data_IF_213908352270
#
_entry.id   IF_213908352270
#
_cell.length_a   1.000
_cell.length_b   1.000
_cell.length_c   1.000
_cell.angle_alpha   90.00
_cell.angle_beta   90.00
_cell.angle_gamma   90.00
#
_symmetry.space_group_name_H-M   'P 1'
#
loop_
_entity.id
_entity.type
_entity.pdbx_description
1 polymer ?
#
# COMPACT_ATOMS: atom_id res chain seq x y z
N UNK A 1 18.61 17.09 19.18
CA UNK A 1 18.97 15.58 18.39
C UNK A 1 18.68 15.25 16.96
N UNK A 2 19.96 15.02 15.80
CA UNK A 2 19.35 13.94 14.79
C UNK A 2 18.33 13.40 14.75
N UNK A 3 17.46 13.60 13.85
CA UNK A 3 16.37 12.29 13.46
C UNK A 3 16.49 10.71 13.64
N UNK A 4 16.78 9.87 14.04
CA UNK A 4 16.60 8.83 13.64
C UNK A 4 16.40 8.07 12.63
N UNK A 5 17.14 6.99 12.28
CA UNK A 5 16.28 6.18 10.73
C UNK A 5 15.08 6.11 11.31
N UNK A 6 14.31 5.43 12.33
CA UNK A 6 13.44 5.16 12.33
C UNK A 6 12.40 5.91 12.94
N UNK A 7 12.35 7.06 12.86
CA UNK A 7 11.92 8.40 12.82
C UNK A 7 11.51 8.81 11.37
N UNK A 8 12.62 8.97 10.53
CA UNK A 8 12.48 9.15 9.22
C UNK A 8 11.52 8.37 8.56
N UNK A 9 11.81 7.35 8.48
CA UNK A 9 10.88 6.02 7.60
C UNK A 9 9.79 6.47 8.65
N UNK A 10 9.66 6.24 9.58
CA UNK A 10 7.88 6.56 10.12
C UNK A 10 7.17 7.76 9.73
N UNK A 11 8.13 9.26 9.60
CA UNK A 11 7.23 9.96 9.56
C UNK A 11 7.32 10.10 7.66
N UNK A 12 8.16 9.92 7.18
CA UNK A 12 7.76 9.46 5.43
C UNK A 12 6.69 8.81 4.90
N UNK A 13 6.25 7.52 5.56
CA UNK A 13 6.00 6.19 5.37
C UNK A 13 4.14 7.76 5.49
N UNK A 14 3.92 7.93 7.00
CA UNK A 14 2.56 8.85 7.11
C UNK A 14 2.59 10.35 5.89
N UNK A 15 3.81 10.54 5.29
CA UNK A 15 3.87 11.65 4.05
C UNK A 15 3.22 10.60 3.30
N UNK A 16 3.44 9.60 2.73
CA UNK A 16 3.37 8.81 1.78
C UNK A 16 1.78 8.06 1.81
N UNK A 17 1.29 7.90 2.72
CA UNK A 17 -0.33 7.31 2.99
C UNK A 17 -0.66 8.68 2.88
N UNK A 18 -0.62 9.68 3.20
CA UNK A 18 -1.22 11.47 2.90
C UNK A 18 -1.52 11.57 1.25
N UNK A 19 -0.30 10.85 0.90
CA UNK A 19 -0.23 10.97 -0.37
C UNK A 19 -1.30 10.20 -1.53
N UNK A 20 -1.67 9.17 -1.14
CA UNK A 20 -2.37 8.09 -1.63
C UNK A 20 -3.53 8.45 -1.10
N UNK A 21 -4.35 8.89 -0.09
CA UNK A 21 -5.33 9.50 0.61
C UNK A 21 -5.66 10.44 -0.31
N UNK A 22 -4.77 11.61 -0.68
CA UNK A 22 -5.66 12.35 -1.24
C UNK A 22 -5.43 12.09 -2.74
N UNK A 23 -4.39 11.22 -3.55
CA UNK A 23 -4.79 10.94 -4.65
C UNK A 23 -5.68 10.16 -5.01
N UNK A 24 -6.54 9.55 -4.59
CA UNK A 24 -8.08 9.64 -4.74
C UNK A 24 -8.85 9.74 -4.10
N UNK A 25 -8.82 10.75 -3.20
CA UNK A 25 -9.83 11.59 -2.80
C UNK A 25 -10.76 12.24 -3.69
N UNK A 26 -12.27 11.71 -3.56
CA UNK A 26 -13.26 12.17 -4.54
C UNK A 26 -13.58 11.32 -6.01
N UNK A 27 -12.78 10.34 -5.77
CA UNK A 27 -12.77 9.72 -6.93
C UNK A 27 -13.70 8.55 -6.72
N UNK A 28 -14.80 8.52 -7.82
CA UNK A 28 -15.89 6.84 -7.68
C UNK A 28 -15.00 5.95 -7.87
N UNK A 29 -16.13 4.86 -7.69
CA UNK A 29 -15.78 3.77 -8.21
C UNK A 29 -15.21 3.40 -9.41
N UNK A 30 -15.97 4.13 -10.58
CA UNK A 30 -15.99 3.86 -11.84
C UNK A 30 -14.68 4.64 -12.45
N UNK A 31 -14.64 5.68 -11.95
CA UNK A 31 -12.71 6.51 -11.75
C UNK A 31 -12.03 5.60 -11.61
N UNK A 32 -12.03 5.09 -10.18
CA UNK A 32 -10.86 4.12 -9.26
C UNK A 32 -10.53 2.75 -10.13
N UNK A 33 -11.30 2.02 -10.69
CA UNK A 33 -11.44 1.08 -11.95
C UNK A 33 -11.39 1.26 -13.42
N UNK A 34 -11.13 2.73 -13.78
CA UNK A 34 -10.77 3.09 -14.51
C UNK A 34 -9.49 2.83 -15.68
N UNK A 35 -9.36 2.25 -16.71
CA UNK A 35 -7.77 1.89 -17.25
C UNK A 35 -7.72 3.16 -18.28
N UNK A 36 -6.38 3.30 -18.18
CA UNK A 36 -5.77 4.19 -19.37
C UNK A 36 -5.47 3.50 -21.04
N UNK A 37 -5.99 3.87 -22.05
CA UNK A 37 -6.09 3.20 -23.25
C UNK A 37 -4.86 3.09 -23.63
N UNK A 38 -3.76 4.07 -23.13
CA UNK A 38 -2.06 3.78 -23.61
C UNK A 38 -1.80 3.17 -22.96
N UNK A 39 -2.10 2.10 -22.05
CA UNK A 39 -1.50 0.92 -21.27
C UNK A 39 -1.75 1.13 -19.79
N UNK A 40 -1.17 0.19 -18.76
CA UNK A 40 -1.56 0.14 -17.22
C UNK A 40 -2.26 -0.62 -16.85
N UNK A 41 -2.69 -0.26 -15.89
CA UNK A 41 -3.38 -0.78 -14.72
C UNK A 41 -4.17 -0.02 -14.02
N UNK A 42 -5.61 -0.05 -13.77
CA UNK A 42 -6.35 0.64 -12.92
C UNK A 42 -5.76 1.24 -11.63
N UNK A 43 -6.09 2.75 -11.48
CA UNK A 43 -5.89 3.22 -10.16
C UNK A 43 -6.27 2.48 -8.90
N UNK A 44 -7.48 1.46 -8.94
CA UNK A 44 -7.67 0.66 -7.93
C UNK A 44 -6.91 -0.17 -7.92
N UNK A 45 -6.36 -1.35 -8.89
CA UNK A 45 -5.58 -1.99 -8.91
C UNK A 45 -4.08 -1.65 -8.34
N UNK A 46 -3.45 -0.26 -8.55
CA UNK A 46 -2.22 0.04 -7.94
C UNK A 46 -2.52 0.44 -6.54
N UNK A 47 -3.74 1.20 -6.03
CA UNK A 47 -3.95 1.31 -5.08
C UNK A 47 -4.06 -0.19 -4.11
N UNK A 48 -4.90 -1.08 -4.31
CA UNK A 48 -4.91 -2.60 -3.71
C UNK A 48 -3.92 -3.02 -3.51
N UNK A 49 -2.98 -3.37 -4.71
CA UNK A 49 -2.11 -3.93 -4.57
C UNK A 49 -0.77 -3.31 -3.93
N UNK A 50 -0.59 -2.25 -3.35
CA UNK A 50 0.18 -1.50 -2.70
C UNK A 50 -0.53 -1.69 -0.90
N UNK A 51 -1.19 -1.08 -0.52
CA UNK A 51 -2.00 -1.17 0.28
C UNK A 51 -2.00 -2.99 1.10
N UNK A 52 -2.10 -3.88 0.29
CA UNK A 52 -2.20 -5.05 0.26
C UNK A 52 -0.52 -5.78 0.59
N UNK A 53 0.12 -5.38 0.25
CA UNK A 53 2.07 -5.51 -0.10
C UNK A 53 2.38 -4.86 1.43
N UNK A 54 1.93 -3.18 1.51
CA UNK A 54 2.59 -2.57 3.06
C UNK A 54 1.54 -4.05 3.98
N UNK A 55 0.33 -3.90 4.06
CA UNK A 55 -0.44 -5.24 4.80
C UNK A 55 0.37 -6.26 5.21
N UNK A 56 0.54 -6.95 4.34
CA UNK A 56 1.72 -8.10 4.27
C UNK A 56 3.32 -8.14 5.39
N UNK A 57 3.92 -7.01 4.73
CA UNK A 57 5.28 -7.09 5.04
C UNK A 57 5.37 -6.82 6.50
N UNK A 58 4.12 -5.81 6.92
CA UNK A 58 4.11 -5.32 8.49
C UNK A 58 3.25 -6.39 9.20
N UNK A 59 2.37 -6.23 8.79
CA UNK A 59 1.71 -7.76 9.80
C UNK A 59 1.88 -8.85 9.68
N UNK A 60 2.02 -9.33 8.44
CA UNK A 60 2.52 -10.81 8.27
C UNK A 60 4.13 -11.49 8.33
N UNK A 61 4.67 -10.34 7.81
CA UNK A 61 6.06 -10.68 7.46
C UNK A 61 7.17 -10.19 8.81
N UNK A 62 6.76 -9.01 9.15
CA UNK A 62 7.40 -8.40 10.60
C UNK A 62 6.49 -8.60 11.41
N UNK A 63 5.89 -8.72 11.79
CA UNK A 63 5.16 -9.48 13.28
C UNK A 63 4.82 -10.71 13.08
N UNK A 64 4.40 -11.70 12.25
CA UNK A 64 4.16 -12.45 12.49
C UNK A 64 2.61 -12.99 12.80
N UNK A 65 1.99 -12.33 12.66
CA UNK A 65 0.33 -12.19 12.60
C UNK A 65 -0.34 -12.39 11.41
N UNK A 66 -1.65 -12.22 11.88
CA UNK A 66 -2.68 -12.22 10.59
C UNK A 66 -2.72 -10.75 10.12
N UNK A 67 -2.82 -10.62 8.61
CA UNK A 67 -2.78 -9.22 7.88
C UNK A 67 -4.44 -8.69 7.93
N UNK A 68 -4.68 -7.55 8.19
CA UNK A 68 -5.51 -6.73 8.74
C UNK A 68 -6.64 -6.86 7.55
N UNK A 69 -6.07 -7.58 6.19
CA UNK A 69 -6.78 -8.02 5.40
C UNK A 69 -8.11 -9.15 5.64
N UNK A 70 -6.65 -9.91 6.45
CA UNK A 70 -7.65 -11.74 6.39
C UNK A 70 -8.57 -11.17 7.87
N UNK A 71 -8.28 -10.81 8.93
CA UNK A 71 -8.69 -10.29 9.88
C UNK A 71 -10.13 -9.91 9.65
N UNK A 72 -10.56 -8.74 9.27
CA UNK A 72 -11.51 -8.08 8.52
C UNK A 72 -12.27 -8.44 7.66
N UNK A 73 -11.88 -9.88 7.66
CA UNK A 73 -12.47 -10.63 6.28
C UNK A 73 -12.86 -9.56 4.69
N UNK A 74 -12.09 -9.17 4.85
CA UNK A 74 -12.05 -7.97 3.49
C UNK A 74 -12.12 -8.50 2.37
N UNK A 75 -11.46 -10.04 1.85
CA UNK A 75 -11.23 -10.34 0.81
C UNK A 75 -13.17 -11.37 0.46
N UNK A 76 -13.65 -11.86 1.50
CA UNK A 76 -15.01 -11.91 0.92
C UNK A 76 -15.37 -11.00 0.80
N UNK A 77 -15.65 -9.70 1.89
CA UNK A 77 -16.48 -8.66 1.31
C UNK A 77 -16.24 -8.17 0.03
N UNK A 78 -15.05 -8.23 -0.68
CA UNK A 78 -15.05 -7.19 -1.64
C UNK A 78 -14.72 -8.56 -2.36
N UNK A 79 -14.75 -9.83 -2.55
CA UNK A 79 -14.95 -11.19 -3.39
C UNK A 79 -13.66 -10.87 -4.28
N UNK A 80 -12.43 -10.14 -3.63
CA UNK A 80 -10.89 -10.03 -3.97
C UNK A 80 -9.66 -11.47 -3.66
N UNK A 81 -9.00 -11.83 -4.11
CA UNK A 81 -7.81 -12.82 -3.65
C UNK A 81 -7.65 -12.77 -2.19
N UNK A 82 -7.60 -13.61 -1.33
CA UNK A 82 -7.61 -13.84 -0.01
C UNK A 82 -5.88 -14.21 0.35
N UNK A 83 -5.02 -13.86 -0.92
CA UNK A 83 -3.45 -14.03 -0.18
C UNK A 83 -2.85 -13.06 -1.50
N UNK A 84 -3.38 -13.19 -2.89
CA UNK A 84 -2.55 -12.27 -3.53
C UNK A 84 -2.55 -10.86 -3.84
N UNK A 85 -1.24 -10.69 -3.64
CA UNK A 85 -1.63 -8.88 -3.52
C UNK A 85 -0.92 -8.07 -5.33
N UNK A 86 -1.40 -9.14 -5.94
CA UNK A 86 -1.09 -8.95 -7.41
C UNK A 86 0.59 -9.18 -7.94
N UNK A 87 1.19 -9.58 -7.69
CA UNK A 87 2.69 -9.39 -8.22
C UNK A 87 2.74 -10.93 -9.01
N UNK A 88 3.09 -10.80 -9.88
CA UNK A 88 3.03 -11.56 -11.40
C UNK A 88 1.57 -12.48 -11.72
N UNK A 89 0.85 -10.94 -11.59
CA UNK A 89 -0.61 -11.21 -12.26
C UNK A 89 -0.10 -10.74 -13.56
N UNK A 90 -1.18 -11.53 -14.73
CA UNK A 90 -0.78 -10.96 -16.38
C UNK A 90 -2.34 -9.58 -16.11
N UNK A 91 -2.08 -8.93 -17.11
CA UNK A 91 -3.24 -7.90 -17.34
C UNK A 91 -4.58 -8.05 -17.13
N UNK A 92 -4.96 -9.07 -17.70
CA UNK A 92 -6.40 -9.65 -17.23
C UNK A 92 -6.84 -9.62 -15.98
N UNK A 93 -6.06 -10.73 -15.44
CA UNK A 93 -6.20 -10.68 -13.88
C UNK A 93 -6.23 -9.60 -12.79
N UNK A 94 -5.15 -8.66 -13.23
CA UNK A 94 -4.89 -7.64 -13.02
C UNK A 94 -6.39 -6.38 -13.23
N UNK A 95 -6.89 -6.59 -14.21
CA UNK A 95 -8.29 -5.51 -14.70
C UNK A 95 -9.62 -6.45 -13.95
N UNK A 96 -9.43 -7.74 -13.32
CA UNK A 96 -10.42 -8.57 -12.73
C UNK A 96 -10.43 -7.82 -11.18
N UNK A 97 -9.50 -7.26 -10.85
CA UNK A 97 -9.08 -6.34 -9.51
C UNK A 97 -10.36 -5.20 -9.49
N UNK A 98 -11.56 -4.83 -9.07
CA UNK A 98 -12.43 -3.97 -8.93
C UNK A 98 -13.05 -3.48 -7.99
N UNK A 99 -13.17 -2.20 -7.54
CA UNK A 99 -13.98 -1.50 -6.49
C UNK A 99 -15.38 -1.78 -6.24
N UNK A 100 -16.12 -1.89 -5.86
CA UNK A 100 -17.63 -1.21 -5.50
C UNK A 100 -17.68 -0.48 -4.30
N UNK A 101 -16.98 -0.84 -3.41
CA UNK A 101 -17.38 0.17 -2.11
C UNK A 101 -16.16 0.83 -1.97
N UNK A 102 -15.89 2.19 -2.25
CA UNK A 102 -14.74 3.04 -1.82
C UNK A 102 -14.92 3.10 -0.29
N UNK A 103 -16.03 3.93 -0.27
CA UNK A 103 -16.02 3.96 1.46
C UNK A 103 -15.44 3.24 2.68
N UNK A 104 -16.03 1.40 2.40
CA UNK A 104 -15.14 0.54 3.05
C UNK A 104 -13.81 0.28 2.90
N UNK A 105 -13.57 0.25 0.97
CA UNK A 105 -11.73 0.21 0.90
C UNK A 105 -10.95 1.36 1.66
N UNK A 106 -11.76 2.70 2.02
CA UNK A 106 -10.97 3.43 3.01
C UNK A 106 -10.69 2.85 4.40
N UNK A 107 -11.67 2.55 4.92
CA UNK A 107 -11.90 1.98 6.42
C UNK A 107 -10.35 0.82 6.31
N UNK A 108 -10.80 -0.15 5.47
CA UNK A 108 -9.56 -0.95 5.08
C UNK A 108 -8.23 -0.35 5.11
N UNK A 109 -7.93 0.60 4.31
CA UNK A 109 -6.63 1.29 4.12
C UNK A 109 -6.58 2.21 5.27
N UNK A 110 -7.05 3.06 6.04
CA UNK A 110 -6.81 3.48 7.05
C UNK A 110 -6.36 2.32 8.46
N UNK A 111 -6.82 1.27 8.46
CA UNK A 111 -6.56 0.32 8.93
C UNK A 111 -4.89 -0.34 9.04
N UNK A 112 -4.63 -0.76 7.71
CA UNK A 112 -3.34 -0.58 7.48
C UNK A 112 -2.53 0.54 7.72
N UNK A 113 -2.91 1.63 7.68
CA UNK A 113 -1.76 2.74 7.97
C UNK A 113 -1.69 2.77 9.35
N UNK A 114 -2.67 2.73 10.21
CA UNK A 114 -3.15 2.32 11.88
C UNK A 114 -1.93 1.32 12.51
N UNK A 115 -2.00 0.28 11.88
CA UNK A 115 -1.19 -1.04 11.80
C UNK A 115 0.09 -1.01 11.56
N UNK A 116 0.57 -0.01 10.87
CA UNK A 116 1.78 0.36 10.66
C UNK A 116 2.68 1.14 11.38
N UNK A 117 1.53 2.17 11.71
CA UNK A 117 2.32 3.36 12.49
C UNK A 117 2.36 2.73 13.83
N UNK A 118 1.70 1.98 14.44
CA UNK A 118 1.07 1.31 15.65
C UNK A 118 2.46 0.57 15.90
N UNK A 119 2.99 -0.69 15.22
CA UNK A 119 4.14 -1.66 14.73
C UNK A 119 5.28 -0.50 14.69
N UNK A 120 5.28 0.64 14.26
CA UNK A 120 6.85 0.91 14.35
C UNK A 120 6.95 2.07 15.49
N UNK A 121 5.98 2.53 16.15
CA UNK A 121 5.77 3.19 17.43
C UNK A 121 6.00 2.40 18.83
N UNK A 122 5.63 1.05 18.06
CA UNK A 122 6.03 -0.17 19.71
C UNK A 122 7.69 -0.18 19.91
N UNK A 123 8.52 -0.38 18.70
CA UNK A 123 9.96 -0.24 18.67
C UNK A 123 10.94 0.76 19.09
N UNK A 124 11.89 0.22 19.69
CA UNK A 124 13.15 1.43 20.16
C UNK A 124 14.01 1.29 18.98
N UNK A 125 14.31 2.57 18.30
CA UNK A 125 15.63 2.85 17.29
C UNK A 125 16.33 1.75 17.25
N UNK A 126 16.98 1.14 18.58
CA UNK A 126 17.73 -0.14 18.14
C UNK A 126 17.34 -1.35 18.23
N UNK A 127 15.91 -1.64 18.05
CA UNK A 127 15.01 -2.88 17.80
C UNK A 127 15.13 -2.49 16.43
N UNK A 128 14.75 -1.59 16.59
CA UNK A 128 14.47 -0.92 14.87
C UNK A 128 15.70 -1.32 13.66
N UNK A 129 16.86 -0.83 13.94
CA UNK A 129 17.81 -1.22 13.68
C UNK A 129 18.71 -2.65 13.34
N UNK A 130 18.28 -3.63 14.40
CA UNK A 130 19.08 -4.65 14.10
C UNK A 130 17.91 -5.72 13.97
N UNK A 131 16.51 -5.18 13.94
CA UNK A 131 15.71 -6.14 13.31
C UNK A 131 15.46 -6.87 11.79
N UNK A 132 15.77 -8.02 11.58
CA UNK A 132 15.51 -8.48 10.25
C UNK A 132 14.57 -9.03 9.61
N UNK A 133 14.33 -9.24 8.50
CA UNK A 133 12.81 -9.80 8.25
C UNK A 133 13.27 -10.55 6.77
N UNK A 134 12.45 -11.72 6.19
CA UNK A 134 12.59 -12.49 4.93
C UNK A 134 11.54 -12.22 3.86
N UNK A 135 11.54 -11.55 3.13
CA UNK A 135 10.97 -10.87 1.86
C UNK A 135 10.86 -11.87 0.81
N UNK A 136 9.99 -12.10 0.74
CA UNK A 136 10.05 -13.27 -0.63
C UNK A 136 9.73 -12.40 -2.14
N UNK A 137 10.30 -12.63 -3.25
CA UNK A 137 11.25 -13.50 -3.90
C UNK A 137 12.74 -12.96 -3.11
N UNK A 138 12.88 -11.76 -2.98
CA UNK A 138 14.12 -10.93 -2.38
C UNK A 138 15.00 -11.33 -1.57
N UNK A 139 14.87 -12.07 -0.46
CA UNK A 139 15.67 -12.92 0.95
C UNK A 139 15.51 -12.33 1.87
N UNK A 140 16.54 -12.74 2.97
CA UNK A 140 16.95 -11.59 4.19
C UNK A 140 17.55 -10.46 3.87
N UNK A 141 16.72 -9.40 4.52
CA UNK A 141 17.68 -8.21 4.72
C UNK A 141 16.95 -7.50 6.37
N UNK A 142 17.61 -6.10 6.69
CA UNK A 142 17.25 -5.35 7.79
C UNK A 142 15.51 -4.82 7.55
N UNK A 143 15.34 -4.65 8.53
CA UNK A 143 13.53 -4.37 8.20
C UNK A 143 13.88 -2.84 7.79
N UNK A 144 14.60 -2.35 8.21
CA UNK A 144 14.85 -0.96 7.46
C UNK A 144 14.89 -0.92 6.08
N UNK A 145 15.29 -1.68 5.32
CA UNK A 145 15.96 -1.70 4.12
C UNK A 145 14.24 -2.52 3.20
N UNK A 146 13.76 -3.52 4.22
CA UNK A 146 12.77 -4.14 3.72
C UNK A 146 11.37 -3.02 4.23
N UNK A 147 11.02 -2.24 5.31
CA UNK A 147 10.00 -1.27 4.62
C UNK A 147 10.35 -0.18 3.75
N UNK A 148 11.32 0.25 3.70
CA UNK A 148 12.05 1.67 3.30
C UNK A 148 11.88 1.22 1.62
N UNK A 149 12.59 0.27 1.32
CA UNK A 149 12.18 -1.04 -0.17
C UNK A 149 10.83 -1.10 -0.93
N UNK A 150 10.31 -1.48 -0.18
CA UNK A 150 9.42 -2.62 -0.59
C UNK A 150 7.55 -1.60 -0.11
N UNK A 151 7.84 -0.93 1.02
CA UNK A 151 6.54 0.14 1.35
C UNK A 151 7.17 1.42 0.80
N UNK A 152 8.05 2.49 1.70
CA UNK A 152 8.00 3.74 1.21
C UNK A 152 8.44 4.06 -0.28
N UNK A 153 9.48 3.30 -0.47
CA UNK A 153 9.94 3.61 -2.27
C UNK A 153 8.85 2.94 -3.58
N UNK A 154 8.71 1.85 -3.50
CA UNK A 154 7.74 1.20 -3.51
C UNK A 154 6.15 1.99 -3.93
N UNK A 155 5.44 2.56 -2.72
CA UNK A 155 4.70 3.56 -2.42
C UNK A 155 4.29 4.71 -3.20
N UNK A 156 5.53 5.00 -3.54
CA UNK A 156 5.73 6.29 -4.17
C UNK A 156 5.36 6.18 -5.86
N UNK A 157 6.13 5.09 -6.31
CA UNK A 157 5.55 4.63 -7.78
C UNK A 157 4.01 4.28 -7.77
N UNK A 158 3.36 3.48 -6.61
CA UNK A 158 2.11 3.53 -6.80
C UNK A 158 1.10 5.19 -6.88
N UNK A 159 1.67 5.91 -6.08
CA UNK A 159 1.18 7.16 -6.13
C UNK A 159 1.42 8.01 -7.21
N UNK A 160 2.15 7.63 -8.17
CA UNK A 160 2.43 8.73 -9.35
C UNK A 160 1.49 7.45 -10.06
N UNK A 161 1.20 6.30 -10.28
CA UNK A 161 0.42 5.59 -10.93
C UNK A 161 -0.84 6.29 -11.16
N UNK A 162 -1.54 6.64 -9.94
CA UNK A 162 -3.08 6.57 -9.37
C UNK A 162 -2.94 8.14 -10.02
N UNK A 163 -2.04 8.98 -9.61
CA UNK A 163 -2.00 10.00 -10.46
C UNK A 163 -1.98 10.49 -12.14
N UNK A 164 -1.30 9.43 -12.33
CA UNK A 164 -1.36 9.14 -14.08
C UNK A 164 -2.59 9.02 -14.20
N UNK A 165 -3.85 7.88 -13.65
CA UNK A 165 -4.65 7.45 -14.07
C UNK A 165 -5.54 8.63 -14.15
N UNK A 166 -5.54 9.51 -12.72
CA UNK A 166 -6.26 10.79 -12.47
C UNK A 166 -6.50 11.61 -13.77
N UNK A 167 -4.85 12.17 -13.69
CA UNK A 167 -4.82 12.85 -14.77
C UNK A 167 -5.28 13.02 -16.00
N UNK A 168 -5.19 11.73 -16.64
CA UNK A 168 -5.79 11.11 -17.59
C UNK A 168 -7.34 11.26 -17.60
N UNK A 169 -8.35 11.07 -16.96
CA UNK A 169 -9.65 11.31 -16.71
C UNK A 169 -9.76 13.07 -16.59
N UNK A 170 -8.91 13.67 -16.64
CA UNK A 170 -9.33 15.43 -16.10
C UNK A 170 -9.54 15.60 -15.30
N UNK A 171 -9.35 14.79 -13.93
CA UNK A 171 -9.56 15.08 -12.44
C UNK A 171 -8.09 15.58 -11.90
N UNK A 172 -7.24 16.13 -12.80
CA UNK A 172 -5.52 17.21 -12.44
C UNK A 172 -4.90 15.99 -11.67
N UNK A 173 -3.78 16.64 -11.34
CA UNK A 173 -2.55 15.89 -10.19
C UNK A 173 -3.03 16.44 -8.77
N UNK A 174 -2.33 15.70 -8.08
CA UNK A 174 -1.97 16.35 -6.92
C UNK A 174 -1.28 17.52 -7.00
N UNK A 175 -1.75 18.86 -6.62
CA UNK A 175 -1.18 20.25 -6.88
C UNK A 175 0.32 19.83 -5.86
N UNK A 176 1.26 19.81 -6.73
CA UNK A 176 2.80 20.42 -6.20
C UNK A 176 3.07 21.95 -5.73
#
# INVERSE_FOLDING_TARGET
MPRTAHEILRTSLRSMHDLLDKAVEGMTAEQLNFRPKEGGVSAFFSLWHYVRTEDNIINWVAQQKPTVWLEGNYHEYFGLPRTSQGTGMTAEEANDIRISDVAKWHEYQQKVWEATDRYLASMSPEEFDERKVTIKPLGEMSLWDGIYGVCLSHGYRHVGEIEYVRGVQGLGGLTI
#
